data_IF_234701718520
#
_entry.id   IF_234701718520
#
_cell.length_a   1.000
_cell.length_b   1.000
_cell.length_c   1.000
_cell.angle_alpha   90.00
_cell.angle_beta   90.00
_cell.angle_gamma   90.00
#
_symmetry.space_group_name_H-M   'P 1'
#
loop_
_entity.id
_entity.type
_entity.pdbx_description
1 polymer ?
#
# COMPACT_ATOMS: atom_id res chain seq x y z
N UNK A 1 37.83 -31.25 -2.40
CA UNK A 1 37.56 -29.99 -2.99
C UNK A 1 36.12 -29.88 -3.46
N UNK A 2 35.06 -30.55 -2.81
CA UNK A 2 33.70 -29.98 -2.53
C UNK A 2 33.59 -29.09 -1.47
N UNK A 3 34.69 -29.66 -0.20
CA UNK A 3 33.93 -29.20 1.29
C UNK A 3 34.26 -27.23 1.08
N UNK A 4 36.00 -27.24 0.98
CA UNK A 4 36.37 -25.73 1.16
C UNK A 4 34.91 -24.64 -0.21
N UNK A 5 34.85 -25.17 -1.39
CA UNK A 5 33.77 -24.65 -2.35
C UNK A 5 32.87 -24.37 -1.35
N UNK A 6 31.89 -25.28 -0.82
CA UNK A 6 31.05 -25.90 -0.21
C UNK A 6 30.90 -24.12 1.01
N UNK A 7 31.58 -24.39 1.76
CA UNK A 7 32.22 -23.36 3.02
C UNK A 7 32.15 -21.48 2.55
N UNK A 8 32.99 -21.83 1.24
CA UNK A 8 33.01 -20.67 0.72
C UNK A 8 31.83 -20.03 0.48
N UNK A 9 31.01 -20.99 -0.58
CA UNK A 9 29.46 -20.26 -0.73
C UNK A 9 28.82 -19.90 0.31
N UNK A 10 28.76 -20.46 1.56
CA UNK A 10 27.61 -20.19 2.77
C UNK A 10 28.31 -18.98 3.14
N UNK A 11 29.77 -18.92 3.24
CA UNK A 11 30.18 -17.68 3.93
C UNK A 11 29.68 -16.66 3.26
N UNK A 12 29.45 -16.30 1.86
CA UNK A 12 29.16 -15.62 1.08
C UNK A 12 27.42 -15.06 1.15
N UNK A 13 26.83 -15.91 1.35
CA UNK A 13 25.61 -16.34 1.59
C UNK A 13 24.75 -15.70 2.30
N UNK A 14 26.14 -16.08 3.47
CA UNK A 14 25.43 -15.11 4.93
C UNK A 14 25.79 -13.57 4.90
N UNK A 15 26.81 -13.62 4.51
CA UNK A 15 27.52 -12.22 4.13
C UNK A 15 26.19 -11.13 3.46
N UNK A 16 25.79 -12.19 2.53
CA UNK A 16 24.33 -11.08 1.31
C UNK A 16 22.82 -11.11 2.63
N UNK A 17 22.84 -11.96 3.28
CA UNK A 17 21.92 -12.13 4.24
C UNK A 17 21.82 -11.35 5.12
N UNK A 18 23.07 -10.97 5.87
CA UNK A 18 23.27 -9.90 6.94
C UNK A 18 23.07 -8.60 6.26
N UNK A 19 23.51 -8.25 4.95
CA UNK A 19 23.30 -7.43 4.05
C UNK A 19 21.66 -6.86 4.17
N UNK A 20 20.64 -8.00 3.25
CA UNK A 20 19.49 -7.79 3.66
C UNK A 20 19.00 -7.69 4.33
N UNK A 21 19.31 -7.86 5.64
CA UNK A 21 18.42 -7.21 7.10
C UNK A 21 18.95 -6.26 7.41
N UNK A 22 20.02 -5.51 7.19
CA UNK A 22 20.71 -4.40 7.20
C UNK A 22 19.68 -3.52 6.54
N UNK A 23 19.56 -3.94 5.41
CA UNK A 23 18.90 -2.70 4.20
C UNK A 23 16.80 -2.93 4.67
N UNK A 24 17.13 -4.27 4.96
CA UNK A 24 15.67 -4.61 5.22
C UNK A 24 15.04 -3.41 6.69
N UNK A 25 15.93 -3.58 7.73
CA UNK A 25 16.10 -2.41 9.01
C UNK A 25 15.80 -1.13 8.82
N UNK A 26 16.39 -0.65 8.00
CA UNK A 26 16.05 0.22 7.61
C UNK A 26 15.25 1.02 6.52
N UNK A 27 15.11 -0.61 6.15
CA UNK A 27 12.96 0.17 5.03
C UNK A 27 11.56 -0.17 6.21
N UNK A 28 11.87 -0.69 7.59
CA UNK A 28 11.42 -0.88 8.36
C UNK A 28 11.08 0.53 9.35
N UNK A 29 12.09 0.95 9.81
CA UNK A 29 12.35 2.26 10.26
C UNK A 29 11.66 3.53 9.25
N UNK A 30 11.82 3.27 8.05
CA UNK A 30 11.26 4.40 7.24
C UNK A 30 9.52 4.12 7.53
N UNK A 31 9.12 3.02 6.70
CA UNK A 31 7.63 2.45 6.86
C UNK A 31 7.23 3.01 8.17
N UNK A 32 7.76 2.48 9.25
CA UNK A 32 7.37 3.03 10.79
C UNK A 32 7.03 4.29 10.81
N UNK A 33 8.01 5.12 10.82
CA UNK A 33 7.90 6.92 10.19
C UNK A 33 7.07 7.77 9.77
N UNK A 34 6.77 6.79 8.43
CA UNK A 34 5.72 7.31 7.76
C UNK A 34 4.28 7.00 7.99
N UNK A 35 3.82 5.73 8.21
CA UNK A 35 2.99 5.50 9.42
C UNK A 35 2.45 6.47 10.34
N UNK A 36 3.66 6.50 11.09
CA UNK A 36 3.20 7.42 12.41
C UNK A 36 2.28 8.72 12.10
N UNK A 37 3.42 9.18 11.40
CA UNK A 37 3.01 10.97 10.98
C UNK A 37 1.76 10.41 10.06
N UNK A 38 1.33 9.41 9.28
CA UNK A 38 -0.18 9.72 8.58
C UNK A 38 -1.15 9.35 9.90
N UNK A 39 -0.77 8.52 11.17
CA UNK A 39 -1.76 8.34 11.99
C UNK A 39 -1.69 9.97 12.90
N UNK A 40 -1.01 10.09 12.82
CA UNK A 40 -0.55 12.01 13.94
C UNK A 40 -1.33 12.90 13.20
N UNK A 41 -1.60 12.57 11.90
CA UNK A 41 -1.98 13.29 11.04
C UNK A 41 -3.51 13.47 10.95
N UNK A 42 -4.00 12.12 11.90
CA UNK A 42 -5.85 12.08 11.99
C UNK A 42 -6.55 12.46 11.22
N UNK A 43 -6.39 11.95 9.56
CA UNK A 43 -7.79 12.47 8.84
C UNK A 43 -8.89 11.58 8.86
N UNK A 44 -8.85 10.47 9.43
CA UNK A 44 -9.61 9.35 9.26
C UNK A 44 -10.38 9.27 8.12
N UNK A 45 -10.15 8.95 7.04
CA UNK A 45 -10.70 8.56 5.96
C UNK A 45 -9.32 7.24 5.52
N UNK A 46 -10.03 6.14 5.32
CA UNK A 46 -9.21 5.15 4.51
C UNK A 46 -8.67 5.07 3.36
N UNK A 47 -7.68 4.80 2.45
CA UNK A 47 -7.47 4.87 1.33
C UNK A 47 -6.65 3.79 0.72
N UNK A 48 -7.14 3.72 -0.44
CA UNK A 48 -6.15 2.36 -1.31
C UNK A 48 -5.59 2.54 -2.75
N UNK A 49 -4.51 3.11 -2.91
CA UNK A 49 -3.44 2.92 -4.22
C UNK A 49 -4.01 2.32 -4.92
N UNK A 50 -5.08 2.18 -5.12
CA UNK A 50 -5.82 1.07 -6.65
C UNK A 50 -5.04 2.31 -7.64
N UNK A 51 -4.07 2.41 -8.20
CA UNK A 51 -3.33 2.89 -9.57
C UNK A 51 -4.05 2.36 -10.50
N UNK A 52 -4.84 3.23 -11.64
CA UNK A 52 -5.61 2.43 -12.80
C UNK A 52 -4.47 1.70 -13.26
N UNK A 53 -4.72 0.57 -13.33
CA UNK A 53 -3.59 -0.61 -14.04
C UNK A 53 -2.52 -0.03 -15.01
N UNK A 54 -1.20 -0.23 -14.11
CA UNK A 54 -0.47 0.27 -14.29
C UNK A 54 0.43 -0.35 -15.58
N UNK A 55 0.08 0.32 -17.00
CA UNK A 55 -0.36 -0.97 -18.17
C UNK A 55 -1.28 -1.92 -18.15
N UNK A 56 -2.51 -1.86 -18.78
CA UNK A 56 -3.12 -2.93 -18.92
C UNK A 56 -2.06 -3.66 -20.34
N UNK A 57 -1.32 -4.28 -20.62
CA UNK A 57 -0.72 -4.44 -21.54
C UNK A 57 -1.93 -6.01 -22.10
N UNK A 58 -1.87 -4.78 -23.36
CA UNK A 58 -2.71 -5.40 -24.26
C UNK A 58 -2.49 -7.17 -24.80
N UNK A 59 -1.77 -7.70 -24.16
CA UNK A 59 -1.55 -9.34 -24.26
C UNK A 59 -1.66 -10.01 -23.25
N UNK A 60 -3.00 -10.64 -23.49
CA UNK A 60 -3.03 -11.87 -22.88
C UNK A 60 -4.39 -11.99 -21.33
N UNK A 61 -5.47 -12.53 -22.32
CA UNK A 61 -6.75 -12.70 -21.25
C UNK A 61 -6.58 -13.66 -20.11
N UNK A 62 -5.84 -13.32 -19.24
CA UNK A 62 -5.21 -13.71 -17.61
C UNK A 62 -5.79 -12.57 -16.59
N UNK A 63 -6.11 -13.11 -15.47
CA UNK A 63 -5.86 -12.34 -14.38
C UNK A 63 -5.07 -11.79 -14.14
N UNK A 64 -4.60 -9.98 -13.84
CA UNK A 64 -3.15 -9.85 -13.67
C UNK A 64 -3.09 -9.26 -12.20
N UNK A 65 -1.95 -10.17 -11.19
CA UNK A 65 -2.25 -9.80 -9.54
C UNK A 65 -1.44 -9.06 -9.60
N UNK A 66 -1.76 -8.05 -8.45
CA UNK A 66 -1.19 -6.36 -8.09
C UNK A 66 -1.21 -6.10 -6.39
N UNK A 67 -0.02 -6.00 -6.06
CA UNK A 67 -0.07 -5.79 -4.90
C UNK A 67 -0.22 -4.06 -4.59
N UNK A 68 -1.25 -3.72 -3.89
CA UNK A 68 -1.36 -2.48 -3.65
C UNK A 68 -1.99 -2.09 -2.16
N UNK A 69 -1.23 -1.12 -2.37
CA UNK A 69 -1.19 -0.13 -1.00
C UNK A 69 -2.23 0.43 -0.38
N UNK A 70 -2.14 0.95 0.85
CA UNK A 70 -3.50 1.23 1.46
C UNK A 70 -3.10 1.88 3.19
N UNK A 71 -3.84 3.25 3.27
CA UNK A 71 -4.22 3.46 4.73
C UNK A 71 -5.46 3.04 5.06
N UNK A 72 -5.28 2.08 6.05
CA UNK A 72 -6.78 1.17 7.20
C UNK A 72 -6.73 1.71 8.12
N UNK A 73 -7.80 1.05 9.04
CA UNK A 73 -8.30 1.29 9.93
C UNK A 73 -9.04 -0.34 10.37
N UNK A 74 -7.55 -1.07 10.79
CA UNK A 74 -7.81 -2.18 11.93
C UNK A 74 -8.22 -2.16 13.32
N UNK A 75 -8.20 -3.06 13.81
CA UNK A 75 -8.71 -3.71 15.47
C UNK A 75 -7.72 -2.73 16.39
N UNK A 76 -6.51 -2.29 15.95
CA UNK A 76 -5.41 -1.70 16.83
C UNK A 76 -5.06 -0.42 16.44
N UNK A 77 -5.86 -0.07 15.96
CA UNK A 77 -5.91 1.59 15.18
C UNK A 77 -5.51 1.53 13.43
N UNK A 78 -5.21 2.56 13.30
CA UNK A 78 -5.17 3.13 11.80
C UNK A 78 -3.30 2.71 11.45
N UNK A 79 -3.31 2.11 10.18
CA UNK A 79 -2.24 1.83 9.51
C UNK A 79 -1.77 1.84 8.12
N UNK A 80 -0.74 0.99 7.75
CA UNK A 80 -0.09 1.25 6.29
C UNK A 80 -0.91 -0.33 6.20
N UNK A 81 -1.08 -0.62 5.28
CA UNK A 81 -1.83 -2.27 5.11
C UNK A 81 -1.24 -2.46 3.32
N UNK A 82 -1.08 -3.98 2.98
CA UNK A 82 -1.42 -4.02 2.06
C UNK A 82 -1.93 -5.52 1.42
N UNK A 83 -2.53 -5.12 0.26
CA UNK A 83 -3.07 -6.78 -0.21
C UNK A 83 -3.30 -6.79 -1.37
N UNK A 84 -3.30 -8.23 -2.02
CA UNK A 84 -3.55 -8.66 -3.35
C UNK A 84 -4.64 -8.48 -4.32
N UNK A 85 -4.64 -7.52 -5.19
CA UNK A 85 -5.94 -7.25 -6.23
C UNK A 85 -5.67 -8.27 -7.96
N UNK A 86 -6.15 -8.89 -7.86
CA UNK A 86 -6.31 -9.04 -9.71
C UNK A 86 -7.44 -8.80 -10.16
N UNK A 87 -7.14 -8.10 -11.27
CA UNK A 87 -8.05 -7.29 -12.39
C UNK A 87 -8.29 -9.04 -13.47
N UNK A 88 -9.39 -9.21 -13.76
CA UNK A 88 -9.79 -10.13 -14.89
C UNK A 88 -10.86 -9.33 -15.68
N UNK A 89 -10.90 -9.77 -17.11
CA UNK A 89 -12.40 -9.59 -17.79
C UNK A 89 -12.53 -10.50 -18.29
N UNK A 90 -13.91 -10.71 -18.38
CA UNK A 90 -14.46 -12.17 -19.36
C UNK A 90 -15.63 -11.57 -19.47
N UNK A 91 -16.52 -12.56 -20.26
CA UNK A 91 -17.91 -12.39 -21.55
C UNK A 91 -18.74 -11.57 -20.13
N UNK A 92 -19.00 -11.75 -19.00
CA UNK A 92 -19.38 -11.06 -17.78
C UNK A 92 -18.87 -9.31 -17.73
N UNK A 93 -18.22 -9.60 -18.12
CA UNK A 93 -17.11 -7.93 -18.00
C UNK A 93 -15.76 -7.83 -16.97
N UNK A 94 -15.83 -6.50 -16.51
CA UNK A 94 -14.08 -6.65 -15.64
C UNK A 94 -14.73 -6.71 -13.85
N UNK A 95 -14.03 -7.74 -13.42
CA UNK A 95 -14.26 -8.15 -12.30
C UNK A 95 -12.41 -7.66 -11.43
N UNK A 96 -12.77 -7.30 -10.26
CA UNK A 96 -12.18 -6.71 -9.11
C UNK A 96 -11.96 -8.33 -8.29
N UNK A 97 -11.21 -9.33 -7.63
CA UNK A 97 -10.61 -9.96 -6.99
C UNK A 97 -9.53 -9.33 -6.35
N UNK A 98 -10.43 -9.08 -4.53
CA UNK A 98 -9.09 -8.69 -3.72
C UNK A 98 -8.76 -9.50 -2.50
N UNK A 99 -8.04 -9.97 -2.30
CA UNK A 99 -7.65 -11.07 -0.71
C UNK A 99 -7.68 -10.38 0.19
N UNK A 100 -7.08 -10.87 1.58
CA UNK A 100 -7.47 -10.26 2.86
C UNK A 100 -5.76 -8.94 2.97
N UNK A 101 -6.43 -8.41 3.64
CA UNK A 101 -5.34 -6.82 3.94
C UNK A 101 -4.20 -7.36 4.95
N UNK A 102 -3.43 -7.45 5.43
CA UNK A 102 -2.30 -7.22 5.80
C UNK A 102 -1.69 -5.98 6.26
N UNK A 103 -1.19 -5.72 7.63
CA UNK A 103 -0.33 -4.31 7.80
C UNK A 103 1.21 -4.61 7.04
N UNK A 104 1.67 -3.41 6.46
CA UNK A 104 2.50 -3.28 5.85
C UNK A 104 4.10 -4.24 6.82
N UNK A 105 4.11 -3.41 8.11
CA UNK A 105 5.55 -3.58 9.11
C UNK A 105 5.05 -5.41 9.08
N UNK A 106 4.05 -6.01 9.55
CA UNK A 106 4.31 -7.60 9.13
C UNK A 106 3.95 -8.36 8.07
N UNK A 107 3.97 -7.74 6.95
CA UNK A 107 4.36 -8.19 5.27
C UNK A 107 5.64 -8.84 5.21
N UNK A 108 5.74 -9.44 4.12
CA UNK A 108 7.20 -10.14 3.85
C UNK A 108 8.38 -8.91 3.28
N UNK A 109 9.39 -9.29 3.69
CA UNK A 109 10.55 -8.50 3.41
C UNK A 109 9.62 -8.00 1.68
N UNK A 110 9.87 -9.06 0.89
CA UNK A 110 9.52 -8.73 -0.51
C UNK A 110 8.42 -7.33 -0.39
N UNK A 111 7.04 -7.49 0.08
CA UNK A 111 6.08 -6.62 0.03
C UNK A 111 6.82 -5.22 0.38
N UNK A 112 7.55 -5.42 1.67
CA UNK A 112 7.66 -4.24 2.48
C UNK A 112 8.44 -3.12 1.69
N UNK A 113 9.11 -4.23 0.14
CA UNK A 113 10.43 -3.84 -0.54
C UNK A 113 9.76 -2.85 -1.50
N UNK A 114 8.54 -3.11 -1.51
CA UNK A 114 7.82 -3.67 -3.34
C UNK A 114 7.02 -1.73 -2.87
N UNK A 115 6.24 -1.93 -1.52
CA UNK A 115 5.46 -0.51 -1.33
C UNK A 115 6.41 0.08 -1.12
N UNK A 116 7.55 0.14 -0.51
CA UNK A 116 8.12 1.29 -0.77
C UNK A 116 8.84 2.24 -2.35
N UNK A 117 8.81 1.32 -3.19
CA UNK A 117 8.97 1.70 -4.51
C UNK A 117 7.20 2.55 -5.06
N UNK A 118 6.60 1.95 -4.64
CA UNK A 118 5.17 2.56 -4.70
C UNK A 118 4.33 3.54 -3.84
N UNK A 119 5.47 4.10 -2.56
CA UNK A 119 5.09 5.39 -1.18
C UNK A 119 4.65 6.36 -2.12
N UNK A 120 5.88 6.91 -2.77
CA UNK A 120 5.87 8.29 -3.28
C UNK A 120 4.02 8.37 -3.83
N UNK A 121 4.30 7.92 -4.72
CA UNK A 121 2.69 7.71 -5.64
C UNK A 121 1.46 7.64 -4.64
N UNK A 122 2.02 6.67 -3.89
CA UNK A 122 0.11 6.25 -2.98
C UNK A 122 0.27 7.75 -1.69
N UNK A 123 1.36 8.36 -1.50
CA UNK A 123 1.49 9.38 -0.53
C UNK A 123 0.45 10.59 -1.47
N UNK A 124 1.04 10.58 -2.87
CA UNK A 124 0.25 11.60 -3.77
C UNK A 124 -1.03 11.17 -3.84
N UNK A 125 -1.70 10.28 -3.98
CA UNK A 125 -3.15 9.93 -4.39
C UNK A 125 -3.88 9.94 -3.04
N UNK A 126 -3.38 9.72 -1.86
CA UNK A 126 -3.71 10.14 -0.56
C UNK A 126 -4.16 11.54 0.02
N UNK A 127 -3.42 12.15 -0.64
CA UNK A 127 -3.28 13.80 -0.68
C UNK A 127 -4.46 14.11 -1.53
N UNK A 128 -4.75 13.57 -2.29
CA UNK A 128 -5.74 14.26 -3.43
C UNK A 128 -7.14 13.59 -2.62
N UNK A 129 -7.07 12.43 -1.80
CA UNK A 129 -8.41 11.81 -1.43
C UNK A 129 -8.90 12.78 -0.03
N UNK A 130 -8.03 13.08 0.36
CA UNK A 130 -8.27 14.23 1.50
C UNK A 130 -8.56 15.17 1.21
N UNK A 131 -7.82 15.77 0.11
CA UNK A 131 -8.57 16.99 -0.63
C UNK A 131 -9.91 17.24 -1.03
N UNK A 132 -10.34 15.73 -1.79
CA UNK A 132 -11.57 15.83 -1.97
C UNK A 132 -12.62 15.43 -0.93
N UNK A 133 -12.32 14.71 0.18
CA UNK A 133 -13.15 14.62 1.59
C UNK A 133 -13.18 16.28 2.23
N UNK A 134 -12.53 17.14 2.41
CA UNK A 134 -12.54 18.11 2.58
C UNK A 134 -13.32 19.00 2.18
N UNK A 135 -13.83 19.28 0.70
CA UNK A 135 -14.28 19.87 -0.42
C UNK A 135 -15.92 19.28 0.03
N UNK A 136 -15.83 17.73 0.25
CA UNK A 136 -17.39 17.50 0.12
C UNK A 136 -17.99 17.96 1.93
N UNK A 137 -16.93 17.89 2.68
CA UNK A 137 -17.61 18.37 4.37
C UNK A 137 -17.78 19.91 4.11
N UNK A 138 -17.52 20.42 3.63
CA UNK A 138 -17.10 22.09 3.62
C UNK A 138 -18.73 22.59 2.51
N UNK A 139 -19.11 21.42 1.37
CA UNK A 139 -19.66 21.52 0.64
C UNK A 139 -21.48 21.43 1.31
N UNK A 140 -21.43 19.76 2.04
CA UNK A 140 -22.45 19.38 3.04
C UNK A 140 -22.66 20.27 3.88
N UNK A 141 -21.56 21.41 5.05
CA UNK A 141 -21.58 22.28 5.97
C UNK A 141 -22.35 23.71 5.50
N UNK A 142 -22.18 23.76 3.91
CA UNK A 142 -22.84 25.30 3.64
C UNK A 142 -23.54 25.01 3.47
N UNK A 143 -24.43 23.99 3.03
CA UNK A 143 -25.78 23.37 2.55
C UNK A 143 -26.92 23.51 3.42
N UNK A 144 -26.32 22.54 4.62
CA UNK A 144 -26.45 22.62 5.90
C UNK A 144 -27.21 24.01 6.81
N UNK A 145 -26.09 25.22 6.10
CA UNK A 145 -26.39 26.10 6.98
C UNK A 145 -27.63 27.10 6.16
N UNK A 146 -27.79 26.90 5.14
CA UNK A 146 -28.40 27.54 4.16
C UNK A 146 -30.06 27.32 4.49
N UNK A 147 -29.95 25.89 4.91
CA UNK A 147 -31.66 25.33 5.53
C UNK A 147 -32.14 25.81 6.31
N UNK A 148 -31.15 26.46 7.26
CA UNK A 148 -31.37 26.94 8.93
C UNK A 148 -31.95 27.95 8.47
N UNK A 149 -31.20 29.33 7.62
CA UNK A 149 -32.10 30.12 7.27
C UNK A 149 -32.83 30.62 6.62
N UNK A 150 -33.14 28.97 5.72
CA UNK A 150 -34.79 29.18 5.60
C UNK A 150 -36.19 28.93 6.36
N UNK A 151 -35.83 28.39 7.39
CA UNK A 151 -37.05 27.95 8.33
C UNK A 151 -36.92 29.26 9.85
#
# INVERSE_FOLDING_TARGET
MSDEANQNALSSLLKSAKRLSQASDAANALISSIQASLVEANFGIEHWAYNDPLEISDNDAGEEEHLVLGFYKSSSGWCLATKMCAHGEDEEGTHIRSWSWNPLLKAPRETRIEALRIMPKFLASLEGRIQQATSQVETAVQKLALQREEK
#
